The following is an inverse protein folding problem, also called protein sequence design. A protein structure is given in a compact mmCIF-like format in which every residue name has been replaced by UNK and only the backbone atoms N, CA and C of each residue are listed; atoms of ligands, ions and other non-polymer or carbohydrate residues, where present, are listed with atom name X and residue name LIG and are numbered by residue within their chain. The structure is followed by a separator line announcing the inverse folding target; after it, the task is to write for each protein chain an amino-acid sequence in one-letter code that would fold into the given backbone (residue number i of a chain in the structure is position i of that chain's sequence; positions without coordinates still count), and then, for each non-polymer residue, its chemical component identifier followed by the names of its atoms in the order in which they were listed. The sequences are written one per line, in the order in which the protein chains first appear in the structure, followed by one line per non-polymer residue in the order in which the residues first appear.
data_IF_118442185680
#
_entry.id   IF_118442185680
#
_cell.length_a   1.000
_cell.length_b   1.000
_cell.length_c   1.000
_cell.angle_alpha   90.00
_cell.angle_beta   90.00
_cell.angle_gamma   90.00
#
_symmetry.space_group_name_H-M   'P 1'
#
loop_
_entity.id
_entity.type
_entity.pdbx_description
1 polymer ?
#
# COMPACT_ATOMS: atom_id res chain seq x y z
N UNK A 1 -5.06 -23.47 -7.13
CA UNK A 1 -3.77 -23.22 -7.03
C UNK A 1 -3.53 -22.36 -7.07
N UNK A 2 -2.81 -21.14 -6.04
CA UNK A 2 -2.33 -19.96 -6.24
C UNK A 2 -1.01 -19.79 -6.92
N UNK A 3 -1.15 -19.24 -7.89
CA UNK A 3 0.03 -18.69 -9.42
C UNK A 3 0.69 -17.66 -8.51
N UNK A 4 2.49 -18.13 -8.33
CA UNK A 4 3.53 -17.53 -8.05
C UNK A 4 3.52 -16.12 -8.98
N UNK A 5 4.01 -14.93 -8.56
CA UNK A 5 4.52 -14.00 -9.17
C UNK A 5 5.34 -14.15 -10.11
N UNK A 6 5.17 -13.88 -11.72
CA UNK A 6 6.57 -14.33 -12.58
C UNK A 6 7.59 -13.65 -12.28
N UNK A 7 9.22 -14.09 -12.50
CA UNK A 7 10.06 -13.85 -12.18
C UNK A 7 10.81 -12.08 -12.43
N UNK A 8 9.79 -11.88 -13.71
CA UNK A 8 9.75 -10.04 -13.95
C UNK A 8 9.48 -9.32 -13.02
N UNK A 9 8.32 -9.65 -12.13
CA UNK A 9 7.71 -9.25 -11.32
C UNK A 9 8.63 -9.22 -9.81
N UNK A 10 9.14 -10.07 -9.17
CA UNK A 10 10.39 -10.13 -8.76
C UNK A 10 11.21 -9.88 -8.68
N UNK A 11 12.14 -9.50 -10.16
CA UNK A 11 12.73 -8.59 -10.45
C UNK A 11 12.55 -7.10 -10.17
N UNK A 12 11.10 -6.42 -10.49
CA UNK A 12 10.92 -5.41 -9.77
C UNK A 12 10.58 -4.81 -8.93
N UNK A 13 10.43 -6.17 -8.38
CA UNK A 13 9.72 -5.52 -6.69
C UNK A 13 11.42 -5.46 -5.37
N UNK A 14 12.41 -6.41 -5.96
CA UNK A 14 13.96 -6.09 -5.58
C UNK A 14 14.74 -4.83 -6.46
N UNK A 15 13.69 -3.95 -7.32
CA UNK A 15 14.32 -3.05 -7.58
C UNK A 15 14.30 -1.17 -7.52
N UNK A 16 13.08 -1.19 -8.92
CA UNK A 16 12.41 -0.13 -8.63
C UNK A 16 11.53 0.01 -7.76
N UNK A 17 10.79 -1.24 -7.28
CA UNK A 17 10.01 -0.94 -6.52
C UNK A 17 9.93 -0.57 -5.14
N UNK A 18 11.41 -1.23 -4.80
CA UNK A 18 12.16 -1.44 -3.68
C UNK A 18 12.04 -0.05 -2.72
N UNK A 19 13.08 0.69 -3.85
CA UNK A 19 13.14 2.22 -4.05
C UNK A 19 12.10 3.10 -3.23
N UNK A 20 10.73 2.95 -3.30
CA UNK A 20 9.59 3.58 -2.64
C UNK A 20 9.25 3.28 -1.15
N UNK A 21 9.96 2.61 -0.57
CA UNK A 21 10.28 2.36 0.73
C UNK A 21 11.03 3.38 1.15
N UNK A 22 12.12 3.92 0.72
CA UNK A 22 12.91 4.72 0.89
C UNK A 22 12.52 6.14 0.86
N UNK A 23 11.20 6.50 -0.10
CA UNK A 23 10.90 7.80 -0.76
C UNK A 23 10.54 8.75 0.85
N UNK A 24 11.42 10.22 0.72
CA UNK A 24 11.31 10.85 1.90
C UNK A 24 9.53 11.38 2.21
N UNK A 25 8.90 11.91 0.93
CA UNK A 25 7.39 11.86 0.98
C UNK A 25 6.52 11.20 2.07
N UNK A 26 6.97 10.05 1.45
CA UNK A 26 6.03 8.67 1.88
C UNK A 26 6.78 8.36 3.41
N UNK A 27 8.01 8.42 3.96
CA UNK A 27 8.40 8.45 5.06
C UNK A 27 7.90 9.30 5.75
N UNK A 28 8.24 10.97 5.63
CA UNK A 28 7.43 11.41 6.48
C UNK A 28 5.93 11.97 6.87
N UNK A 29 5.20 11.26 5.51
CA UNK A 29 3.69 10.99 5.95
C UNK A 29 3.60 10.00 6.80
N UNK A 30 4.08 8.59 6.39
CA UNK A 30 4.08 7.56 7.59
C UNK A 30 4.36 8.17 9.40
N UNK A 31 5.41 8.72 9.62
CA UNK A 31 6.12 9.50 10.63
C UNK A 31 4.80 10.44 11.41
N UNK A 32 4.40 11.00 10.50
CA UNK A 32 3.68 11.78 10.42
C UNK A 32 2.07 11.88 11.53
N UNK A 33 1.78 10.26 10.58
CA UNK A 33 0.44 9.49 11.01
C UNK A 33 0.59 8.39 12.10
N UNK A 34 1.70 8.05 12.37
CA UNK A 34 2.01 7.98 13.75
C UNK A 34 2.02 8.28 15.14
N UNK A 35 2.65 9.46 14.58
CA UNK A 35 2.80 10.26 15.88
C UNK A 35 1.23 10.63 16.73
N UNK A 36 -0.10 10.38 15.47
CA UNK A 36 -1.17 10.48 15.71
C UNK A 36 -1.50 9.90 16.95
N UNK A 37 -0.80 8.63 17.01
CA UNK A 37 -1.04 8.08 18.41
C UNK A 37 -2.13 7.32 18.93
N UNK A 38 -3.32 6.74 17.42
CA UNK A 38 -4.43 6.36 17.34
C UNK A 38 -4.11 5.06 17.65
N UNK A 39 -5.15 4.45 18.79
CA UNK A 39 -5.31 3.39 18.79
C UNK A 39 -6.18 2.20 17.90
N UNK A 40 -5.97 1.03 17.86
CA UNK A 40 -6.46 0.39 17.34
C UNK A 40 -7.92 0.17 17.25
N UNK A 41 -8.48 0.55 18.43
CA UNK A 41 -10.15 0.74 18.30
C UNK A 41 -10.61 2.00 17.61
N UNK A 42 -9.88 2.86 17.32
CA UNK A 42 -10.04 4.23 16.30
C UNK A 42 -10.06 4.18 15.54
N UNK A 43 -8.80 3.20 14.98
CA UNK A 43 -8.93 2.78 13.26
C UNK A 43 -9.71 1.53 13.10
N UNK A 44 -9.93 1.00 13.87
CA UNK A 44 -11.23 -0.14 13.39
C UNK A 44 -12.92 0.18 13.51
N UNK A 45 -13.14 1.35 14.18
CA UNK A 45 -14.38 2.56 14.15
C UNK A 45 -14.06 2.82 12.79
N UNK A 46 -12.60 3.76 12.17
CA UNK A 46 -12.85 3.93 11.23
C UNK A 46 -13.23 3.32 9.83
N UNK A 47 -12.44 1.96 10.02
CA UNK A 47 -12.83 0.64 9.12
C UNK A 47 -13.97 0.14 8.43
N UNK A 48 -14.76 0.40 10.04
CA UNK A 48 -16.35 0.00 9.97
C UNK A 48 -16.98 0.93 9.36
N UNK A 49 -16.82 2.66 9.43
CA UNK A 49 -17.32 3.76 8.54
C UNK A 49 -16.74 3.45 6.83
N UNK A 50 -15.98 3.34 6.67
CA UNK A 50 -15.22 2.96 5.75
C UNK A 50 -15.74 2.23 4.56
N UNK A 51 -16.09 0.85 4.86
CA UNK A 51 -16.72 -0.56 4.28
C UNK A 51 -17.58 -0.43 4.32
N UNK A 52 -18.57 0.39 5.18
CA UNK A 52 -20.29 0.71 5.33
C UNK A 52 -20.32 1.60 3.95
N UNK A 53 -19.52 2.38 3.84
CA UNK A 53 -19.37 3.22 2.25
C UNK A 53 -18.94 3.40 0.93
N UNK A 54 -19.90 3.05 -0.04
CA UNK A 54 -20.22 2.43 -1.35
C UNK A 54 -18.74 3.71 -1.96
N UNK A 55 -19.12 4.78 -2.53
CA UNK A 55 -18.32 6.07 -2.95
C UNK A 55 -17.22 5.86 -2.07
N UNK A 56 -16.59 7.00 -2.69
CA UNK A 56 -15.59 7.99 -1.93
C UNK A 56 -16.13 9.56 -0.87
N UNK A 57 -16.14 9.25 -0.13
CA UNK A 57 -16.41 10.48 1.16
C UNK A 57 -15.28 10.80 1.42
N UNK A 58 -15.46 11.90 1.91
CA UNK A 58 -14.64 13.16 2.47
C UNK A 58 -13.43 12.95 3.06
N UNK A 59 -13.30 11.65 4.03
CA UNK A 59 -12.32 11.35 4.54
C UNK A 59 -11.52 10.41 3.96
N UNK A 60 -11.59 9.71 2.82
CA UNK A 60 -11.33 8.89 1.98
C UNK A 60 -10.43 10.18 1.00
N UNK A 61 -10.82 11.47 0.29
CA UNK A 61 -10.85 11.99 -0.50
C UNK A 61 -9.66 12.84 0.04
N UNK A 62 -9.90 13.06 1.66
CA UNK A 62 -8.61 13.90 2.10
C UNK A 62 -7.28 13.04 2.39
N UNK A 63 -7.48 11.78 1.52
CA UNK A 63 -5.92 10.82 1.99
C UNK A 63 -5.53 10.70 0.73
N UNK A 64 -6.70 10.84 -0.68
CA UNK A 64 -6.45 10.71 -1.96
C UNK A 64 -5.65 12.37 -2.19
N UNK A 65 -6.33 13.05 -1.88
CA UNK A 65 -5.57 14.55 -2.52
C UNK A 65 -4.56 15.40 -1.58
N UNK A 66 -4.12 14.27 -0.16
CA UNK A 66 -3.28 14.58 0.22
C UNK A 66 -1.44 14.74 -0.22
N UNK A 67 -0.48 15.53 -0.14
CA UNK A 67 0.90 16.15 -0.54
C UNK A 67 1.01 14.16 -1.21
N UNK A 68 1.12 13.38 -0.37
CA UNK A 68 1.90 11.88 -0.33
C UNK A 68 0.28 11.52 -1.24
N UNK A 69 -0.67 11.63 -1.20
CA UNK A 69 -1.97 10.60 -1.81
C UNK A 69 -1.13 11.54 -3.70
N UNK A 70 -1.40 12.63 -3.94
CA UNK A 70 -0.88 13.42 -5.10
C UNK A 70 0.55 12.68 -5.51
N UNK A 71 1.34 12.35 -4.73
CA UNK A 71 2.76 11.99 -5.31
C UNK A 71 2.49 10.33 -5.69
N UNK A 72 1.76 9.48 -4.96
CA UNK A 72 1.00 7.88 -5.22
C UNK A 72 0.55 8.10 -6.55
N UNK A 73 -0.28 9.28 -6.79
CA UNK A 73 -0.85 9.22 -8.01
C UNK A 73 -0.12 9.61 -8.92
N UNK A 74 1.06 10.42 -9.01
CA UNK A 74 1.58 10.64 -10.50
C UNK A 74 3.07 9.29 -10.49
N UNK A 75 3.42 8.49 -9.23
CA UNK A 75 4.25 7.56 -9.63
C UNK A 75 3.18 6.19 -10.32
N UNK A 76 2.18 6.35 -10.45
CA UNK A 76 1.03 5.37 -10.72
C UNK A 76 1.11 5.86 -12.45
N UNK A 77 0.95 7.34 -12.49
CA UNK A 77 0.70 7.79 -13.59
C UNK A 77 1.56 7.21 -14.44
N UNK A 78 2.70 7.40 -14.05
CA UNK A 78 4.35 7.14 -15.04
C UNK A 78 4.41 6.20 -15.18
N UNK A 79 3.47 4.87 -14.44
CA UNK A 79 4.13 3.68 -14.74
C UNK A 79 3.14 2.77 -14.74
N UNK A 80 2.65 2.55 -16.09
CA UNK A 80 1.34 1.91 -17.07
C UNK A 80 1.09 0.53 -16.10
N UNK A 81 2.13 -0.28 -15.52
CA UNK A 81 2.15 -1.75 -15.20
C UNK A 81 1.49 -1.14 -13.50
N UNK A 82 1.17 -0.27 -12.93
CA UNK A 82 0.66 -0.33 -11.75
C UNK A 82 -0.47 0.02 -11.83
N UNK A 83 -1.50 -0.59 -11.14
CA UNK A 83 -2.82 -0.40 -11.05
C UNK A 83 -3.37 0.41 -9.88
N UNK A 84 -2.88 0.51 -8.99
CA UNK A 84 -3.25 0.89 -7.32
C UNK A 84 -1.87 1.14 -6.62
N UNK A 85 -1.73 2.37 -5.36
CA UNK A 85 -0.97 2.07 -4.58
C UNK A 85 -1.54 3.04 -3.38
N UNK A 86 -0.67 2.16 -2.48
CA UNK A 86 -1.11 2.70 -0.49
C UNK A 86 -0.46 1.95 0.42
N UNK A 87 -0.29 3.31 1.01
CA UNK A 87 0.87 3.76 2.58
C UNK A 87 0.01 3.24 3.41
N UNK A 88 0.51 2.38 4.08
CA UNK A 88 -0.31 2.01 5.54
C UNK A 88 0.97 2.43 6.74
N UNK A 89 0.32 2.86 7.86
CA UNK A 89 1.28 3.22 9.54
C UNK A 89 1.42 1.76 9.52
N UNK A 90 2.01 2.27 11.09
CA UNK A 90 2.74 1.15 12.03
C UNK A 90 1.38 0.37 12.77
N UNK A 91 -0.08 0.50 12.22
CA UNK A 91 -0.91 -0.60 13.02
C UNK A 91 -1.53 -1.23 11.64
N UNK A 92 -1.27 -0.82 10.24
CA UNK A 92 -1.92 -1.38 8.86
C UNK A 92 -2.83 -0.22 8.78
N UNK A 93 -3.39 1.05 9.47
CA UNK A 93 -4.32 1.83 8.61
C UNK A 93 -3.74 2.56 7.57
N UNK A 94 -4.54 3.02 6.51
CA UNK A 94 -4.09 4.04 5.56
C UNK A 94 -3.46 5.12 6.07
N UNK A 95 -2.55 5.90 5.28
CA UNK A 95 -2.07 6.88 5.50
C UNK A 95 -2.39 7.70 4.40
N UNK A 96 -2.24 6.81 2.97
CA UNK A 96 -2.59 7.60 1.64
C UNK A 96 -3.14 6.64 0.60
N UNK A 97 -3.22 6.54 -0.58
CA UNK A 97 -4.39 5.86 -1.03
C UNK A 97 -4.05 6.62 -3.01
N UNK A 98 -3.75 5.97 -3.81
CA UNK A 98 -4.02 6.75 -5.23
C UNK A 98 -5.53 6.62 -5.84
N UNK A 99 -5.89 5.37 -5.05
CA UNK A 99 -7.50 4.83 -5.18
C UNK A 99 -8.14 4.35 -3.79
N UNK A 100 -9.89 4.35 -4.04
CA UNK A 100 -10.25 3.86 -2.81
C UNK A 100 -9.92 2.23 -2.41
N UNK A 101 -9.41 1.82 -1.10
CA UNK A 101 -9.24 0.56 -0.90
C UNK A 101 -11.00 -0.20 -0.07
N UNK A 102 -10.92 -1.39 -0.22
CA UNK A 102 -11.79 -2.14 0.45
C UNK A 102 -12.13 -1.89 1.75
N UNK A 103 -11.20 -1.26 2.21
CA UNK A 103 -11.07 -1.34 3.54
C UNK A 103 -9.89 -0.34 3.81
N UNK A 104 -10.34 0.31 5.58
CA UNK A 104 -8.88 1.50 5.77
C UNK A 104 -7.95 0.67 6.56
N UNK A 105 -8.55 -0.61 7.73
CA UNK A 105 -7.68 -1.22 8.17
C UNK A 105 -6.66 -2.61 7.61
N UNK A 106 -5.51 -2.34 7.00
CA UNK A 106 -4.80 -3.64 6.49
C UNK A 106 -4.30 -4.24 7.34
N UNK A 107 -3.86 -4.11 8.98
CA UNK A 107 -3.23 -4.80 9.70
C UNK A 107 -3.33 -6.35 9.87
N UNK A 108 -4.83 -6.77 9.48
CA UNK A 108 -4.91 -8.18 9.40
C UNK A 108 -4.05 -8.81 8.36
N UNK A 109 -4.37 -8.24 7.28
CA UNK A 109 -3.45 -8.47 6.12
C UNK A 109 -2.13 -9.29 5.70
N UNK A 110 -1.83 -10.13 5.03
CA UNK A 110 -0.23 -10.60 5.01
C UNK A 110 0.38 -9.51 3.72
N UNK A 111 -0.02 -8.90 3.60
CA UNK A 111 0.87 -7.81 2.79
C UNK A 111 1.23 -5.86 3.95
N UNK A 112 0.27 -6.65 4.50
CA UNK A 112 1.01 -5.50 5.55
C UNK A 112 2.23 -6.33 6.81
N UNK A 113 1.59 -7.52 7.22
CA UNK A 113 2.19 -8.11 8.27
C UNK A 113 3.74 -8.89 7.82
N UNK A 114 3.74 -8.85 6.71
CA UNK A 114 5.25 -10.13 5.97
C UNK A 114 5.96 -8.59 5.88
N UNK A 115 5.32 -7.00 5.21
CA UNK A 115 6.48 -6.56 4.84
C UNK A 115 6.55 -5.19 6.27
N UNK A 116 6.28 -4.95 6.51
CA UNK A 116 6.21 -4.40 8.58
C UNK A 116 6.74 -4.76 9.23
N UNK A 117 6.54 -6.24 9.95
CA UNK A 117 7.07 -7.49 10.49
C UNK A 117 7.92 -6.64 11.90
N UNK A 118 6.78 -6.36 12.59
CA UNK A 118 7.02 -5.34 13.75
C UNK A 118 8.70 -4.70 13.93
N UNK A 119 8.67 -3.56 12.83
CA UNK A 119 9.98 -2.86 11.80
C UNK A 119 10.83 -3.44 11.20
N UNK A 120 10.41 -4.96 11.83
CA UNK A 120 11.69 -5.82 10.73
C UNK A 120 11.45 -6.53 8.95
N UNK A 121 10.44 -5.14 8.59
CA UNK A 121 10.18 -5.52 7.39
C UNK A 121 10.80 -5.74 6.61
N UNK A 122 10.31 -6.86 5.36
CA UNK A 122 11.14 -6.95 4.32
C UNK A 122 10.01 -6.93 2.74
N UNK A 123 10.46 -6.90 1.68
CA UNK A 123 9.51 -7.01 0.05
C UNK A 123 8.90 -8.42 0.69
N UNK A 124 7.29 -7.85 0.49
CA UNK A 124 6.53 -9.05 0.40
C UNK A 124 5.88 -9.27 -1.07
N UNK A 125 5.77 -10.39 -1.68
CA UNK A 125 4.84 -10.59 -3.11
C UNK A 125 4.14 -11.35 -3.20
N UNK A 126 2.76 -11.33 -3.12
CA UNK A 126 1.55 -12.25 -3.07
C UNK A 126 1.74 -12.65 -4.28
N UNK A 127 0.70 -13.82 -4.28
CA UNK A 127 0.28 -14.54 -5.36
C UNK A 127 -0.61 -13.47 -6.44
N UNK A 128 0.02 -14.42 -7.75
CA UNK A 128 -1.42 -13.61 -8.49
C UNK A 128 -2.76 -13.80 -8.11
N UNK A 129 -3.53 -12.90 -8.35
CA UNK A 129 -4.88 -12.84 -7.94
C UNK A 129 -5.73 -11.83 -9.28
N UNK A 130 -6.99 -12.60 -9.93
CA UNK A 130 -7.90 -11.65 -10.37
C UNK A 130 -8.61 -10.81 -10.07
N UNK A 131 -7.89 -9.55 -10.53
CA UNK A 131 -8.86 -8.27 -9.82
C UNK A 131 -9.66 -7.76 -10.58
N UNK A 132 -10.90 -8.18 -10.30
CA UNK A 132 -12.43 -7.85 -10.79
C UNK A 132 -12.78 -6.36 -11.09
N UNK A 133 -12.03 -5.70 -10.34
CA UNK A 133 -12.10 -4.25 -10.67
C UNK A 133 -11.37 -3.47 -11.74
N UNK A 134 -10.10 -4.20 -12.28
CA UNK A 134 -9.68 -3.61 -13.33
C UNK A 134 -9.58 -4.72 -14.52
N UNK A 135 -10.10 -5.64 -14.15
CA UNK A 135 -10.26 -6.96 -14.99
C UNK A 135 -8.72 -6.96 -15.89
N UNK A 136 -8.20 -7.29 -14.38
CA UNK A 136 -6.25 -7.90 -14.81
C UNK A 136 -6.40 -8.77 -13.90
N UNK A 137 -5.07 -9.50 -14.15
CA UNK A 137 -4.39 -10.46 -12.96
C UNK A 137 -3.24 -9.24 -12.70
N UNK A 138 -3.78 -9.24 -11.07
CA UNK A 138 -2.52 -8.46 -10.19
C UNK A 138 -1.32 -9.42 -9.38
N UNK A 139 -0.28 -8.39 -9.10
CA UNK A 139 -0.07 -8.92 -7.67
C UNK A 139 0.65 -8.18 -6.76
N UNK A 140 0.06 -8.21 -5.48
CA UNK A 140 0.37 -7.27 -4.66
C UNK A 140 1.65 -7.39 -4.61
N UNK A 141 2.73 -6.34 -4.67
CA UNK A 141 4.00 -5.94 -3.88
C UNK A 141 4.27 -4.86 -3.01
N UNK A 142 4.72 -5.67 -1.71
CA UNK A 142 4.51 -4.77 -0.66
C UNK A 142 6.14 -4.30 -0.02
N UNK A 143 6.13 -3.24 0.05
CA UNK A 143 7.74 -2.84 0.39
C UNK A 143 7.48 -2.23 1.74
N UNK A 144 8.69 -2.47 2.81
CA UNK A 144 8.95 -1.48 4.01
C UNK A 144 8.82 0.04 3.71
N UNK A 145 8.31 0.41 4.44
CA UNK A 145 8.52 2.06 4.66
C UNK A 145 9.40 2.47 5.64
N UNK A 146 10.72 2.73 5.51
CA UNK A 146 11.59 2.58 6.35
C UNK A 146 12.46 3.71 6.92
N UNK A 147 12.51 4.10 8.21
CA UNK A 147 13.28 5.31 8.69
C UNK A 147 14.13 4.81 9.02
N UNK A 148 15.74 4.99 8.55
CA UNK A 148 16.98 4.15 9.21
C UNK A 148 16.93 2.62 8.75
N UNK A 149 17.46 1.56 9.51
CA UNK A 149 16.97 0.03 9.47
C UNK A 149 15.66 0.45 9.86
N UNK A 150 14.79 0.77 10.84
CA UNK A 150 13.64 0.51 10.94
C UNK A 150 11.71 0.54 9.82
N UNK A 151 11.43 -0.65 9.96
CA UNK A 151 10.28 -0.57 9.06
C UNK A 151 9.41 0.64 10.46
N UNK A 152 8.69 1.85 9.75
CA UNK A 152 7.57 2.39 10.09
C UNK A 152 6.18 2.13 9.67
N UNK A 153 5.86 1.69 8.45
CA UNK A 153 4.78 0.97 8.06
C UNK A 153 5.19 0.57 6.46
N UNK A 154 4.22 0.40 5.79
CA UNK A 154 4.10 -0.56 4.58
C UNK A 154 3.77 0.29 3.48
N UNK A 155 3.74 0.01 2.18
CA UNK A 155 3.66 0.97 0.92
C UNK A 155 3.15 -0.29 0.02
N UNK A 156 2.13 -0.61 -0.82
CA UNK A 156 1.70 -1.21 -1.11
C UNK A 156 1.27 -0.93 -2.89
N UNK A 157 1.80 -1.98 -4.24
CA UNK A 157 1.28 -1.90 -5.49
C UNK A 157 0.96 -2.92 -5.46
N UNK A 158 -0.46 -2.79 -6.24
CA UNK A 158 -0.96 -4.06 -6.89
C UNK A 158 -0.71 -3.83 -8.87
N UNK A 159 0.22 -4.57 -9.16
CA UNK A 159 1.04 -4.53 -10.42
C UNK A 159 0.27 -5.59 -11.22
N UNK A 160 -0.03 -5.03 -12.21
CA UNK A 160 -0.46 -5.74 -13.51
C UNK A 160 0.11 -6.29 -14.37
N UNK A 161 0.53 -7.70 -14.21
CA UNK A 161 1.61 -8.66 -14.46
C UNK A 161 1.53 -8.52 -16.33
N UNK A 162 0.78 -8.17 -17.06
CA UNK A 162 0.39 -8.60 -18.43
C UNK A 162 1.10 -7.32 -19.27
N UNK A 163 1.37 -6.28 -18.28
CA UNK A 163 1.93 -4.82 -18.53
C UNK A 163 3.31 -4.51 -18.32
N UNK A 164 4.07 -5.71 -17.40
CA UNK A 164 5.28 -5.74 -16.88
C UNK A 164 6.35 -5.87 -18.00
N UNK A 165 6.79 -5.36 -18.69
CA UNK A 165 7.47 -6.29 -20.08
C UNK A 165 8.94 -7.05 -19.70
#
# INVERSE_FOLDING_TARGET
MAEQAPQRIIELANSEIADFGLDPIIINAVKTENAKGKTIAQIKETDAKWMATAGVDDFMRSLMESEVGKHLVAIRSSRPYIAEIFVMDNQGANVAMSDKTSDYWQGDEPKWQKSFNNGQGAIFIDDVKFDASSQAYLVQVSVPVKDGEKAIGSITFGIDIDKVK
#
